data_IF_747319359328
#
_entry.id   IF_747319359328
#
_cell.length_a   1.000
_cell.length_b   1.000
_cell.length_c   1.000
_cell.angle_alpha   90.00
_cell.angle_beta   90.00
_cell.angle_gamma   90.00
#
_symmetry.space_group_name_H-M   'P 1'
#
loop_
_entity.id
_entity.type
_entity.pdbx_description
1 polymer ?
#
# COMPACT_ATOMS: atom_id res chain seq x y z
N UNK A 1 13.85 -24.50 -0.99
CA UNK A 1 13.83 -23.54 -1.86
C UNK A 1 12.20 -22.71 -1.25
N UNK A 2 11.65 -23.11 -0.84
CA UNK A 2 10.18 -22.72 -1.03
C UNK A 2 9.88 -21.97 0.26
N UNK A 3 10.46 -22.30 1.50
CA UNK A 3 10.85 -21.55 3.14
C UNK A 3 11.46 -20.30 2.91
N UNK A 4 12.35 -19.92 2.26
CA UNK A 4 12.88 -18.75 2.14
C UNK A 4 11.96 -17.70 1.44
N UNK A 5 10.81 -18.04 0.46
CA UNK A 5 10.38 -17.57 -0.47
C UNK A 5 9.34 -17.26 0.66
N UNK A 6 8.40 -18.39 1.39
CA UNK A 6 7.51 -18.42 2.00
C UNK A 6 7.61 -17.22 3.21
N UNK A 7 8.87 -17.50 4.06
CA UNK A 7 9.68 -16.73 4.82
C UNK A 7 9.33 -14.81 4.42
N UNK A 8 9.77 -14.75 3.35
CA UNK A 8 9.45 -13.51 2.63
C UNK A 8 8.50 -12.58 2.48
N UNK A 9 7.25 -13.79 1.81
CA UNK A 9 5.97 -13.22 1.52
C UNK A 9 5.17 -12.87 2.70
N UNK A 10 5.58 -13.99 3.95
CA UNK A 10 4.45 -13.75 5.47
C UNK A 10 5.26 -12.17 5.91
N UNK A 11 6.61 -12.29 5.86
CA UNK A 11 7.11 -10.74 6.52
C UNK A 11 6.86 -9.66 5.64
N UNK A 12 6.86 -9.88 4.04
CA UNK A 12 5.67 -9.04 3.72
C UNK A 12 4.81 -8.40 3.86
N UNK A 13 3.77 -9.81 3.86
CA UNK A 13 2.55 -9.87 4.63
C UNK A 13 2.53 -8.92 5.79
N UNK A 14 3.19 -9.06 7.02
CA UNK A 14 3.17 -8.06 8.08
C UNK A 14 3.44 -7.35 7.99
N UNK A 15 4.40 -6.43 7.34
CA UNK A 15 4.95 -5.04 6.73
C UNK A 15 3.61 -4.34 6.17
N UNK A 16 2.82 -4.95 5.24
CA UNK A 16 2.24 -4.41 4.37
C UNK A 16 0.85 -3.99 5.78
N UNK A 17 0.60 -4.99 6.43
CA UNK A 17 -0.18 -4.77 7.65
C UNK A 17 -0.32 -3.65 8.67
N UNK A 18 1.47 -3.93 8.65
CA UNK A 18 1.34 -2.44 9.91
C UNK A 18 1.18 -1.09 9.16
N UNK A 19 1.61 -0.87 7.53
CA UNK A 19 1.59 0.47 7.03
C UNK A 19 0.05 0.22 6.41
N UNK A 20 -0.74 -0.61 6.71
CA UNK A 20 -2.28 -0.22 6.28
C UNK A 20 -2.86 0.20 7.77
N UNK A 21 -2.61 -0.51 9.08
CA UNK A 21 -2.99 0.37 10.37
C UNK A 21 -2.33 1.87 10.32
N UNK A 22 -1.29 1.86 10.01
CA UNK A 22 -0.50 3.01 10.16
C UNK A 22 -1.66 4.19 9.04
N UNK A 23 -2.23 3.96 8.05
CA UNK A 23 -2.58 4.73 7.63
C UNK A 23 -4.51 5.08 7.99
N UNK A 24 -4.83 4.18 8.26
CA UNK A 24 -5.99 4.08 8.79
C UNK A 24 -5.96 5.23 10.26
N UNK A 25 -5.55 4.74 11.03
CA UNK A 25 -5.13 5.40 12.23
C UNK A 25 -4.59 6.78 12.22
N UNK A 26 -3.65 7.36 11.30
CA UNK A 26 -3.63 8.59 10.55
C UNK A 26 -5.21 9.39 10.14
N UNK A 27 -6.03 8.36 9.73
CA UNK A 27 -7.21 9.03 8.86
C UNK A 27 -7.82 9.13 9.94
N UNK A 28 -8.07 8.50 10.91
CA UNK A 28 -9.13 8.24 12.21
C UNK A 28 -8.81 9.51 13.20
N UNK A 29 -7.32 9.30 13.61
CA UNK A 29 -6.69 10.07 14.88
C UNK A 29 -5.90 10.78 14.81
N UNK A 30 -5.83 11.41 13.25
CA UNK A 30 -5.10 12.53 12.89
C UNK A 30 -3.33 12.36 13.29
N UNK A 31 -2.71 13.09 13.90
CA UNK A 31 -1.52 13.44 14.44
C UNK A 31 -0.74 12.09 15.43
N UNK A 32 -0.68 10.89 15.06
CA UNK A 32 -0.37 9.93 15.64
C UNK A 32 1.09 9.81 15.49
N UNK A 33 1.88 9.50 16.86
CA UNK A 33 3.16 9.81 16.37
C UNK A 33 3.50 8.18 16.31
N UNK A 34 4.79 8.23 15.03
CA UNK A 34 5.13 7.36 14.14
C UNK A 34 4.17 7.02 13.14
N UNK A 35 3.12 7.66 12.74
CA UNK A 35 1.67 7.25 11.89
C UNK A 35 2.03 8.43 11.04
N UNK A 36 2.03 9.60 11.24
CA UNK A 36 1.93 10.73 10.63
C UNK A 36 2.75 10.88 9.02
N UNK A 37 3.83 10.11 9.36
CA UNK A 37 4.72 9.86 8.16
C UNK A 37 4.32 9.02 6.80
N UNK A 38 3.85 8.11 7.02
CA UNK A 38 3.01 6.72 6.74
C UNK A 38 1.64 7.47 6.12
N UNK A 39 1.07 8.32 6.46
CA UNK A 39 -0.23 8.99 5.64
C UNK A 39 0.25 9.84 5.06
N UNK A 40 1.61 10.79 5.17
CA UNK A 40 1.83 11.82 4.29
C UNK A 40 2.38 11.15 3.07
N UNK A 41 2.98 10.18 3.22
CA UNK A 41 4.28 9.28 2.13
C UNK A 41 2.98 8.64 1.12
N UNK A 42 1.79 7.95 1.44
CA UNK A 42 0.64 7.52 1.38
C UNK A 42 -0.25 8.40 0.22
N UNK A 43 -0.20 9.80 0.52
CA UNK A 43 -0.97 10.41 0.02
C UNK A 43 -0.33 11.06 -1.23
N UNK A 44 0.84 11.83 -0.94
CA UNK A 44 1.74 12.04 -1.82
C UNK A 44 1.69 11.49 -2.76
N UNK A 45 1.67 9.75 -2.88
CA UNK A 45 2.08 8.74 -3.53
C UNK A 45 0.65 8.97 -4.56
N UNK A 46 -0.29 8.65 -3.79
CA UNK A 46 -1.89 9.55 -4.48
C UNK A 46 -2.02 10.55 -5.50
N UNK A 47 -1.54 11.63 -5.03
CA UNK A 47 -1.19 12.94 -5.75
C UNK A 47 -0.47 12.40 -7.09
N UNK A 48 1.30 11.99 -6.65
CA UNK A 48 1.90 11.80 -7.55
C UNK A 48 1.13 10.90 -9.07
N UNK A 49 0.39 10.03 -8.55
CA UNK A 49 -0.24 9.00 -9.32
C UNK A 49 -1.71 10.17 -9.90
N UNK A 50 -2.32 11.08 -9.36
CA UNK A 50 -3.40 11.74 -9.90
C UNK A 50 -2.84 12.47 -10.73
N UNK A 51 -1.66 13.36 -10.75
CA UNK A 51 -1.23 14.41 -11.42
C UNK A 51 -0.71 13.57 -12.86
N UNK A 52 -0.56 12.45 -12.74
CA UNK A 52 -0.01 11.44 -14.28
C UNK A 52 -0.99 10.46 -14.25
N UNK A 53 -2.00 11.31 -14.91
CA UNK A 53 -3.34 10.87 -15.62
C UNK A 53 -2.96 9.21 -15.93
N UNK A 54 -1.90 9.11 -16.75
CA UNK A 54 -0.92 7.66 -17.22
C UNK A 54 -0.97 6.76 -16.32
N UNK A 55 0.10 7.18 -15.06
CA UNK A 55 0.13 6.19 -13.97
C UNK A 55 -1.48 5.66 -13.55
N UNK A 56 -2.23 6.55 -13.38
CA UNK A 56 -3.77 5.92 -12.51
C UNK A 56 -4.13 5.04 -13.49
N UNK A 57 -4.43 5.10 -14.99
CA UNK A 57 -4.84 4.30 -15.86
C UNK A 57 -4.00 2.80 -15.58
N UNK A 58 -2.63 3.23 -15.41
CA UNK A 58 -2.20 1.66 -15.42
C UNK A 58 -1.76 1.13 -14.35
N UNK A 59 -2.34 1.74 -12.87
CA UNK A 59 -2.24 1.40 -11.64
C UNK A 59 -3.79 0.49 -11.82
N UNK A 60 -4.88 0.87 -12.75
CA UNK A 60 -5.86 0.43 -12.80
C UNK A 60 -5.73 -1.09 -13.35
N UNK A 61 -5.09 -1.11 -14.41
CA UNK A 61 -5.04 -2.21 -15.31
C UNK A 61 -3.92 -2.92 -14.36
N UNK A 62 -3.08 -2.86 -13.67
CA UNK A 62 -2.77 -4.42 -12.76
C UNK A 62 -3.36 -4.35 -11.57
N UNK A 63 -4.35 -3.57 -11.07
CA UNK A 63 -5.28 -3.77 -9.67
C UNK A 63 -6.45 -4.96 -10.68
N UNK A 64 -6.46 -4.66 -12.13
CA UNK A 64 -7.84 -5.32 -12.69
C UNK A 64 -7.20 -6.86 -12.80
N UNK A 65 -6.02 -6.78 -13.23
CA UNK A 65 -5.10 -8.28 -13.68
C UNK A 65 -5.13 -9.05 -12.11
N UNK A 66 -4.70 -8.27 -11.16
CA UNK A 66 -4.52 -8.86 -9.96
C UNK A 66 -5.46 -9.60 -9.44
N UNK A 67 -6.70 -8.68 -9.50
CA UNK A 67 -7.49 -9.04 -8.90
C UNK A 67 -8.48 -10.25 -9.67
N UNK A 68 -8.84 -10.30 -10.77
CA UNK A 68 -8.78 -11.21 -11.90
C UNK A 68 -7.94 -12.43 -11.19
N UNK A 69 -6.93 -12.64 -10.71
CA UNK A 69 -6.64 -13.71 -10.95
C UNK A 69 -6.30 -14.46 -9.45
N UNK A 70 -6.92 -13.58 -8.58
CA UNK A 70 -7.12 -14.00 -7.00
C UNK A 70 -8.78 -14.90 -7.05
N UNK A 71 -9.27 -14.68 -7.93
CA UNK A 71 -10.95 -15.10 -8.01
C UNK A 71 -10.67 -16.40 -8.83
#
# INVERSE_FOLDING_TARGET
MNSIKNLITDFTELAVGIIALGVVAGVVFGDVPFVGGILNNFIETVYAIGNSGAAAITLAIIVYVYSKNTN
#
